data_IF_689887833222
#
_entry.id   IF_689887833222
#
_cell.length_a   1.000
_cell.length_b   1.000
_cell.length_c   1.000
_cell.angle_alpha   90.00
_cell.angle_beta   90.00
_cell.angle_gamma   90.00
#
_symmetry.space_group_name_H-M   'P 1'
#
loop_
_entity.id
_entity.type
_entity.pdbx_description
1 polymer ?
#
# COMPACT_ATOMS: atom_id res chain seq x y z
N UNK A 1 -2.01 -12.77 12.18
CA UNK A 1 -0.71 -12.02 12.61
C UNK A 1 -0.83 -12.62 14.13
N UNK A 2 0.57 -13.01 14.66
CA UNK A 2 1.04 -13.72 15.67
C UNK A 2 1.47 -13.06 16.66
N UNK A 3 1.22 -13.05 17.67
CA UNK A 3 1.42 -11.47 19.23
C UNK A 3 3.14 -11.84 19.33
N UNK A 4 4.02 -10.71 18.83
CA UNK A 4 5.11 -10.82 19.56
C UNK A 4 4.85 -10.50 20.58
N UNK A 5 5.52 -11.42 21.70
CA UNK A 5 6.09 -11.52 23.36
C UNK A 5 7.05 -10.25 23.95
N UNK A 6 6.37 -9.76 24.59
CA UNK A 6 6.78 -7.87 25.59
C UNK A 6 6.48 -6.89 25.09
N UNK A 7 5.40 -6.52 23.80
CA UNK A 7 5.41 -5.39 23.22
C UNK A 7 3.95 -4.87 24.72
N UNK A 8 3.61 -3.80 24.47
CA UNK A 8 3.10 -3.20 25.54
C UNK A 8 1.62 -3.11 24.29
N UNK A 9 0.62 -3.54 24.42
CA UNK A 9 -0.55 -3.56 23.50
C UNK A 9 -0.46 -2.86 22.56
N UNK A 10 0.01 -3.39 21.50
CA UNK A 10 0.29 -2.76 20.07
C UNK A 10 -1.15 -3.37 19.46
N UNK A 11 -1.70 -2.65 18.32
CA UNK A 11 -2.97 -3.21 17.86
C UNK A 11 -2.88 -4.06 17.15
N UNK A 12 -2.92 -5.77 17.32
CA UNK A 12 -2.12 -6.31 16.39
C UNK A 12 -3.25 -6.88 15.47
N UNK A 13 -4.27 -6.16 15.18
CA UNK A 13 -5.12 -5.92 14.49
C UNK A 13 -5.04 -4.65 13.12
N UNK A 14 -4.62 -5.11 11.98
CA UNK A 14 -5.17 -4.10 10.71
C UNK A 14 -6.33 -5.01 10.10
N UNK A 15 -7.40 -4.21 10.10
CA UNK A 15 -8.72 -4.30 8.99
C UNK A 15 -8.06 -4.72 7.56
N UNK A 16 -7.62 -5.82 7.31
CA UNK A 16 -7.32 -6.41 6.30
C UNK A 16 -7.73 -7.75 5.72
N UNK A 17 -8.30 -7.76 4.37
CA UNK A 17 -8.38 -9.43 3.37
C UNK A 17 -7.71 -9.75 2.48
N UNK A 18 -7.58 -10.78 2.59
CA UNK A 18 -7.05 -11.32 0.68
C UNK A 18 -8.15 -11.08 0.16
N UNK A 19 -7.87 -10.91 -1.23
CA UNK A 19 -8.78 -10.49 -2.68
C UNK A 19 -8.25 -11.43 -3.88
N UNK A 20 -8.50 -12.72 -4.38
CA UNK A 20 -8.21 -13.44 -5.65
C UNK A 20 -8.03 -12.38 -6.57
N UNK A 21 -6.63 -13.25 -7.20
CA UNK A 21 -7.17 -12.30 -8.70
C UNK A 21 -7.41 -13.19 -10.10
N UNK A 22 -6.89 -12.37 -11.26
CA UNK A 22 -7.49 -13.65 -12.50
C UNK A 22 -6.19 -14.60 -12.21
N UNK A 23 -6.84 -16.13 -11.85
CA UNK A 23 -5.80 -17.06 -11.73
C UNK A 23 -4.52 -16.81 -10.94
N UNK A 24 -5.01 -15.92 -10.06
CA UNK A 24 -4.04 -15.93 -8.89
C UNK A 24 -4.62 -16.21 -7.68
N UNK A 25 -4.66 -16.94 -6.54
CA UNK A 25 -4.74 -17.10 -5.34
C UNK A 25 -4.27 -15.86 -4.66
N UNK A 26 -5.03 -15.22 -3.58
CA UNK A 26 -4.19 -14.08 -2.34
C UNK A 26 -3.34 -12.63 -3.58
N UNK A 27 -3.85 -12.75 -4.16
CA UNK A 27 -3.38 -11.66 -5.16
C UNK A 27 -3.20 -10.17 -4.51
N UNK A 28 -4.15 -10.08 -3.95
CA UNK A 28 -4.50 -8.55 -3.08
C UNK A 28 -4.33 -8.37 -1.85
N UNK A 29 -4.27 -7.32 -1.14
CA UNK A 29 -4.42 -7.30 0.25
C UNK A 29 -5.58 -5.82 0.21
N UNK A 30 -6.76 -5.92 0.38
CA UNK A 30 -7.82 -5.01 0.35
C UNK A 30 -7.53 -4.73 2.11
N UNK A 31 -7.21 -3.25 2.15
CA UNK A 31 -7.04 -2.67 3.89
C UNK A 31 -7.88 -1.84 3.85
N UNK A 32 -8.07 -0.75 5.10
CA UNK A 32 -8.20 0.45 5.17
C UNK A 32 -7.20 1.26 4.89
N UNK A 33 -7.25 2.49 4.68
CA UNK A 33 -6.24 3.33 5.04
C UNK A 33 -5.69 3.77 6.38
N UNK A 34 -4.83 3.40 6.38
CA UNK A 34 -3.88 3.48 7.56
C UNK A 34 -4.55 4.41 8.68
N UNK A 35 -4.52 4.41 9.88
CA UNK A 35 -4.31 5.33 10.81
C UNK A 35 -3.50 5.33 11.66
N UNK A 36 -3.26 6.54 12.58
CA UNK A 36 -2.05 6.92 13.26
C UNK A 36 -1.64 5.74 14.01
N UNK A 37 -2.88 5.35 15.01
CA UNK A 37 -2.10 4.35 15.67
C UNK A 37 -2.03 3.05 15.21
N UNK A 38 -2.21 2.89 13.93
CA UNK A 38 -2.38 1.55 13.51
C UNK A 38 -1.13 1.51 12.16
N UNK A 39 -0.17 2.59 11.86
CA UNK A 39 0.76 2.80 11.09
C UNK A 39 1.92 1.73 11.71
N UNK A 40 2.68 0.86 12.65
CA UNK A 40 3.40 0.16 12.79
C UNK A 40 2.86 -1.38 12.37
N UNK A 41 1.61 -1.57 12.30
CA UNK A 41 1.04 -2.33 11.94
C UNK A 41 1.02 -2.99 10.50
N UNK A 42 0.46 -1.66 9.76
CA UNK A 42 0.59 -1.32 8.85
C UNK A 42 1.99 -1.83 8.22
N UNK A 43 2.92 -1.15 8.46
CA UNK A 43 4.81 -1.25 7.97
C UNK A 43 4.92 -2.50 8.00
N UNK A 44 4.55 -3.25 9.25
CA UNK A 44 5.04 -4.50 10.03
C UNK A 44 3.96 -5.77 8.63
N UNK A 45 2.92 -5.69 8.42
CA UNK A 45 1.90 -6.16 7.67
C UNK A 45 2.99 -6.21 6.03
N UNK A 46 3.27 -5.14 5.06
CA UNK A 46 4.28 -4.94 4.11
C UNK A 46 5.16 -5.93 4.20
N UNK A 47 5.90 -5.57 5.48
CA UNK A 47 6.92 -6.27 5.90
C UNK A 47 6.99 -7.36 5.95
N UNK A 48 6.09 -8.46 6.19
CA UNK A 48 5.88 -9.74 6.19
C UNK A 48 5.31 -10.33 5.44
N UNK A 49 4.10 -9.96 4.41
CA UNK A 49 3.52 -10.32 3.76
C UNK A 49 4.24 -9.81 2.31
N UNK A 50 5.63 -9.53 2.44
CA UNK A 50 6.85 -9.58 1.24
C UNK A 50 6.03 -8.81 0.58
N UNK A 51 5.52 -7.09 0.66
CA UNK A 51 4.84 -6.47 -0.45
C UNK A 51 6.01 -5.49 -0.86
N UNK A 52 5.96 -5.64 -2.27
CA UNK A 52 6.40 -4.66 -3.31
C UNK A 52 5.61 -3.10 -3.82
N UNK A 53 4.52 -3.58 -3.51
CA UNK A 53 3.75 -2.84 -4.70
C UNK A 53 2.21 -1.87 -4.02
N UNK A 54 2.11 -0.75 -3.25
CA UNK A 54 0.88 -0.30 -2.87
C UNK A 54 0.38 0.72 -3.06
N UNK A 55 -1.36 0.41 -3.66
CA UNK A 55 -1.99 1.15 -4.27
C UNK A 55 -2.82 1.84 -3.36
N UNK A 56 -2.57 2.86 -3.51
CA UNK A 56 -3.72 3.56 -2.61
C UNK A 56 -4.92 5.32 -3.78
N UNK A 57 -5.57 4.34 -3.47
CA UNK A 57 -6.84 5.32 -3.82
C UNK A 57 -7.66 6.75 -3.45
N UNK A 58 -7.28 7.34 -2.70
CA UNK A 58 -7.74 8.39 -2.38
C UNK A 58 -6.64 9.37 -1.31
N UNK A 59 -7.09 10.70 -1.68
CA UNK A 59 -6.04 11.81 -1.03
C UNK A 59 -6.16 11.59 0.39
N UNK A 60 -5.39 12.35 0.95
CA UNK A 60 -5.24 12.87 2.30
C UNK A 60 -6.32 13.96 2.74
N UNK A 61 -6.58 14.34 2.23
CA UNK A 61 -7.86 15.24 2.39
C UNK A 61 -9.06 15.46 1.15
N UNK A 62 -9.91 15.42 1.54
CA UNK A 62 -11.36 15.97 0.36
C UNK A 62 -12.11 16.89 0.91
N UNK A 63 -12.29 18.07 0.05
CA UNK A 63 -12.98 18.89 0.74
C UNK A 63 -12.97 19.24 2.28
N UNK A 64 -11.84 19.86 2.13
CA UNK A 64 -11.22 20.00 3.56
C UNK A 64 -11.56 18.83 4.49
N UNK A 65 -12.07 17.62 4.59
CA UNK A 65 -12.43 16.38 5.53
C UNK A 65 -11.17 15.66 5.53
N UNK A 66 -10.47 14.76 6.58
CA UNK A 66 -9.24 14.12 6.03
C UNK A 66 -9.70 12.70 5.82
N UNK A 67 -8.94 12.17 5.08
CA UNK A 67 -9.79 10.82 4.45
C UNK A 67 -8.92 9.40 4.64
N UNK A 68 -7.10 10.00 5.05
CA UNK A 68 -6.20 9.16 5.26
C UNK A 68 -5.22 10.07 5.81
N UNK A 69 -4.46 9.67 6.42
CA UNK A 69 -3.49 10.11 7.21
C UNK A 69 -2.17 9.56 6.39
N UNK A 70 -1.39 10.40 6.49
CA UNK A 70 -0.08 10.12 6.07
C UNK A 70 1.02 9.14 6.34
N UNK A 71 0.98 8.25 6.18
CA UNK A 71 1.75 6.49 7.12
C UNK A 71 3.34 6.54 6.20
N UNK A 72 4.09 7.43 5.60
CA UNK A 72 5.18 7.46 5.04
C UNK A 72 5.46 8.55 5.15
N UNK A 73 7.02 8.67 5.18
CA UNK A 73 7.96 10.31 5.77
C UNK A 73 7.98 11.29 4.51
N UNK A 74 7.78 12.59 5.01
CA UNK A 74 8.00 13.63 4.10
C UNK A 74 9.47 14.01 3.21
N UNK A 75 10.13 13.44 4.53
CA UNK A 75 11.69 13.33 4.34
C UNK A 75 12.59 12.47 4.92
N UNK A 76 13.89 12.00 4.55
CA UNK A 76 14.48 11.33 5.56
C UNK A 76 13.74 9.96 6.14
N UNK A 77 14.21 9.68 6.92
CA UNK A 77 13.65 8.73 7.43
C UNK A 77 12.75 8.21 8.63
N UNK A 78 11.75 7.25 8.77
CA UNK A 78 10.73 7.72 10.01
C UNK A 78 10.90 5.97 10.50
N UNK A 79 10.52 6.08 11.46
CA UNK A 79 10.55 4.76 12.13
C UNK A 79 8.98 4.18 12.39
N UNK A 80 8.29 3.20 12.33
CA UNK A 80 7.00 2.98 12.47
C UNK A 80 6.90 1.23 13.15
N UNK A 81 7.24 1.12 14.57
CA UNK A 81 7.91 0.02 15.42
C UNK A 81 8.85 -0.62 14.94
N UNK A 82 8.98 -1.65 14.18
CA UNK A 82 10.25 -2.34 13.85
C UNK A 82 10.49 -1.83 12.60
N UNK A 83 9.83 -1.34 11.79
CA UNK A 83 10.05 -1.14 10.32
C UNK A 83 10.53 0.33 10.56
N UNK A 84 11.48 0.37 9.49
CA UNK A 84 12.17 1.76 9.60
C UNK A 84 11.93 1.93 7.68
N UNK A 85 11.19 3.49 7.39
CA UNK A 85 10.87 3.57 6.43
C UNK A 85 11.39 4.39 5.84
N UNK A 86 12.20 4.80 4.68
CA UNK A 86 12.77 5.84 3.91
C UNK A 86 12.18 6.52 2.42
N UNK A 87 11.66 7.60 2.40
CA UNK A 87 11.36 8.20 1.02
C UNK A 87 13.06 8.44 0.07
N UNK A 88 13.05 7.59 -0.67
CA UNK A 88 13.86 7.11 -2.01
C UNK A 88 14.05 8.51 -2.84
N UNK A 89 12.82 8.36 -3.57
CA UNK A 89 12.28 9.02 -5.08
C UNK A 89 10.68 9.65 -4.78
N UNK A 90 9.93 10.59 -5.37
CA UNK A 90 8.81 10.89 -5.95
C UNK A 90 8.33 11.15 -6.68
N UNK A 91 7.76 10.50 -7.48
CA UNK A 91 8.17 11.20 -9.09
C UNK A 91 6.18 11.26 -9.28
N UNK A 92 6.26 12.63 -9.71
CA UNK A 92 4.62 13.47 -9.71
C UNK A 92 4.24 13.41 -10.78
N UNK A 93 3.21 12.80 -11.91
CA UNK A 93 2.26 12.45 -12.79
C UNK A 93 1.27 13.27 -12.70
N UNK A 94 0.20 13.46 -13.94
CA UNK A 94 -0.52 14.44 -13.95
C UNK A 94 -1.95 13.22 -12.80
N UNK A 95 -1.75 12.18 -12.87
CA UNK A 95 -3.69 11.69 -12.65
C UNK A 95 -2.98 10.86 -11.14
N UNK A 96 -1.43 10.85 -10.84
CA UNK A 96 -0.72 9.88 -9.63
C UNK A 96 0.53 10.10 -9.47
N UNK A 97 0.73 9.93 -8.56
CA UNK A 97 2.29 9.78 -7.79
C UNK A 97 2.64 8.87 -7.41
N UNK A 98 3.93 8.26 -7.79
CA UNK A 98 4.74 7.20 -7.53
C UNK A 98 5.95 7.40 -6.38
N UNK A 99 6.00 6.95 -4.95
CA UNK A 99 6.78 6.92 -4.02
C UNK A 99 7.55 5.62 -4.01
N UNK A 100 9.53 5.61 -4.38
CA UNK A 100 9.85 4.69 -4.00
C UNK A 100 10.52 5.00 -2.01
N UNK A 101 9.82 3.89 -1.56
CA UNK A 101 10.02 3.69 0.27
C UNK A 101 11.41 2.68 0.27
N UNK A 102 12.15 2.90 0.10
CA UNK A 102 13.02 1.97 1.18
C UNK A 102 12.54 1.53 2.45
N UNK A 103 12.66 0.17 2.90
CA UNK A 103 11.78 -0.47 4.03
C UNK A 103 13.03 -1.52 4.74
N UNK A 104 13.32 -1.44 6.12
CA UNK A 104 14.50 -2.30 6.99
C UNK A 104 13.34 -2.68 7.83
N UNK A 105 13.72 -3.77 8.43
CA UNK A 105 13.66 -3.97 9.39
C UNK A 105 14.91 -4.28 10.14
N UNK A 106 14.08 -3.39 11.32
CA UNK A 106 15.65 -3.36 12.76
C UNK A 106 15.59 -4.76 13.73
N UNK A 107 15.00 -5.28 13.88
CA UNK A 107 15.16 -6.46 14.28
C UNK A 107 16.08 -7.76 13.79
N UNK A 108 15.99 -7.56 12.09
CA UNK A 108 16.88 -8.63 11.24
C UNK A 108 18.56 -8.12 11.31
N UNK A 109 19.54 -9.08 11.88
CA UNK A 109 20.83 -8.39 12.22
C UNK A 109 21.14 -8.76 10.29
N UNK A 110 21.89 -8.18 9.95
CA UNK A 110 22.77 -8.18 8.76
C UNK A 110 23.28 -9.27 8.52
N UNK A 111 23.08 -10.39 7.93
CA UNK A 111 24.67 -11.24 7.69
C UNK A 111 25.19 -10.90 6.54
N UNK A 112 26.19 -11.35 6.48
CA UNK A 112 27.62 -10.94 5.46
C UNK A 112 26.79 -11.28 4.16
N UNK A 113 25.48 -11.77 4.08
CA UNK A 113 25.17 -11.86 2.10
C UNK A 113 23.69 -11.49 1.98
N UNK A 114 22.51 -11.12 3.11
CA UNK A 114 21.58 -10.68 3.17
C UNK A 114 21.22 -9.43 3.09
N UNK A 115 20.54 -9.18 1.99
CA UNK A 115 19.91 -7.79 1.32
C UNK A 115 19.00 -7.66 2.38
N UNK A 116 18.91 -6.70 3.60
CA UNK A 116 17.94 -6.44 5.00
C UNK A 116 17.16 -5.57 4.33
N UNK A 117 17.13 -4.57 3.30
CA UNK A 117 16.88 -3.32 2.73
C UNK A 117 15.61 -3.65 1.57
N UNK A 118 14.32 -3.51 1.69
CA UNK A 118 13.17 -3.93 0.22
C UNK A 118 13.16 -2.16 0.02
N UNK A 119 12.57 -2.83 -1.00
CA UNK A 119 12.25 -1.54 -2.21
C UNK A 119 10.42 -1.62 -2.20
N UNK A 120 9.46 -0.61 -1.61
CA UNK A 120 8.09 -0.82 -1.86
C UNK A 120 8.35 0.58 -2.39
N UNK A 121 6.74 0.54 -3.49
CA UNK A 121 6.09 1.33 -4.63
C UNK A 121 5.17 1.92 -4.24
N UNK A 122 4.73 2.87 -3.80
CA UNK A 122 3.55 3.17 -3.35
C UNK A 122 3.31 4.30 -5.04
N UNK A 123 2.07 3.61 -5.22
CA UNK A 123 0.94 4.13 -6.14
C UNK A 123 0.13 4.93 -5.72
N UNK A 124 0.03 6.32 -5.96
CA UNK A 124 -0.75 6.97 -5.59
C UNK A 124 -1.70 8.02 -6.34
N UNK A 125 -3.34 7.29 -6.67
CA UNK A 125 -3.86 8.12 -7.66
C UNK A 125 -4.51 9.09 -6.98
N UNK A 126 -4.41 10.39 -7.89
CA UNK A 126 -4.48 11.55 -6.72
C UNK A 126 -5.75 12.24 -7.55
N UNK A 127 -6.19 11.76 -8.78
CA UNK A 127 -7.57 12.28 -9.77
C UNK A 127 -8.91 11.29 -9.51
N UNK A 128 -8.74 11.28 -8.61
CA UNK A 128 -10.45 10.31 -7.76
C UNK A 128 -11.02 10.95 -7.44
N UNK A 129 -12.24 11.32 -8.07
CA UNK A 129 -13.48 12.32 -7.28
C UNK A 129 -14.41 11.70 -6.09
N UNK A 130 -14.61 12.53 -5.76
CA UNK A 130 -14.98 12.19 -4.31
C UNK A 130 -16.15 12.14 -4.47
N UNK A 131 -16.92 12.14 -4.85
CA UNK A 131 -18.43 11.25 -5.47
C UNK A 131 -18.06 10.44 -6.86
N UNK A 132 -18.61 9.30 -6.59
CA UNK A 132 -19.30 8.53 -8.16
C UNK A 132 -17.54 7.78 -8.35
N UNK A 133 -17.45 7.76 -9.82
CA UNK A 133 -16.22 7.47 -10.54
C UNK A 133 -15.64 7.88 -11.25
N UNK A 134 -14.80 8.06 -11.78
CA UNK A 134 -13.98 8.82 -12.59
C UNK A 134 -14.43 8.85 -14.25
N UNK A 135 -15.36 10.09 -14.47
CA UNK A 135 -15.86 10.16 -15.79
C UNK A 135 -15.27 9.63 -17.04
N UNK A 136 -13.96 9.21 -16.36
CA UNK A 136 -13.02 8.20 -17.90
C UNK A 136 -12.35 7.09 -17.29
N UNK A 137 -12.44 5.66 -17.69
CA UNK A 137 -12.19 4.67 -17.16
C UNK A 137 -10.38 4.48 -17.71
N UNK A 138 -9.97 5.54 -18.35
CA UNK A 138 -8.69 4.74 -19.13
C UNK A 138 -7.77 5.23 -17.90
N UNK A 139 -7.54 6.32 -17.51
CA UNK A 139 -6.58 6.73 -16.44
C UNK A 139 -6.31 5.86 -15.46
N UNK A 140 -7.50 5.60 -14.62
CA UNK A 140 -7.34 4.47 -13.69
C UNK A 140 -7.15 2.88 -13.96
N UNK A 141 -7.22 2.04 -15.17
CA UNK A 141 -7.04 1.42 -16.17
C UNK A 141 -5.85 1.47 -16.67
N UNK A 142 -5.30 2.65 -16.81
CA UNK A 142 -3.54 2.71 -16.72
C UNK A 142 -2.47 2.26 -15.85
N UNK A 143 -3.10 3.15 -14.62
CA UNK A 143 -2.77 2.76 -13.54
C UNK A 143 -2.47 1.89 -13.05
N UNK A 144 -3.79 0.68 -12.67
CA UNK A 144 -3.68 -0.45 -12.42
C UNK A 144 -3.08 -1.27 -13.13
N UNK A 145 -2.85 -1.40 -14.55
CA UNK A 145 -2.25 -1.81 -15.46
C UNK A 145 -0.65 -1.59 -14.89
N UNK A 146 -0.07 -0.23 -14.70
CA UNK A 146 1.13 -0.02 -14.73
C UNK A 146 1.60 -0.74 -12.65
N UNK A 147 0.90 -0.65 -11.98
CA UNK A 147 1.04 -0.88 -10.30
C UNK A 147 1.13 -2.84 -10.61
N UNK A 148 0.22 -3.20 -11.24
CA UNK A 148 0.59 -4.32 -11.56
C UNK A 148 1.58 -5.29 -12.50
N UNK A 149 1.92 -4.93 -13.16
CA UNK A 149 2.95 -5.14 -14.45
C UNK A 149 4.30 -4.46 -13.19
N UNK A 150 4.27 -4.05 -12.62
CA UNK A 150 5.56 -3.97 -11.53
C UNK A 150 5.83 -4.26 -10.30
N UNK A 151 4.73 -5.32 -10.40
CA UNK A 151 4.67 -6.41 -9.07
C UNK A 151 5.65 -7.63 -9.28
N UNK A 152 6.75 -7.91 -9.00
CA UNK A 152 7.46 -9.00 -9.27
C UNK A 152 6.69 -10.33 -9.45
N UNK A 153 7.07 -11.31 -10.01
CA UNK A 153 6.69 -12.63 -10.08
C UNK A 153 6.84 -13.31 -8.83
N UNK A 154 8.08 -12.93 -7.67
CA UNK A 154 8.05 -13.72 -6.61
C UNK A 154 7.73 -12.48 -5.43
N UNK A 155 6.81 -11.98 -5.59
CA UNK A 155 6.69 -11.03 -4.71
C UNK A 155 5.43 -11.21 -3.96
N UNK A 156 4.79 -10.23 -2.92
CA UNK A 156 3.91 -10.72 -2.03
C UNK A 156 2.63 -10.25 -2.86
N UNK A 157 1.55 -10.40 -2.45
CA UNK A 157 0.54 -9.78 -3.03
C UNK A 157 -0.02 -8.24 -3.20
N UNK A 158 -0.05 -7.53 -3.73
CA UNK A 158 -0.51 -5.70 -3.97
C UNK A 158 -1.65 -5.69 -2.97
N UNK A 159 -1.01 -4.56 -1.95
CA UNK A 159 -1.90 -3.63 -1.18
C UNK A 159 -2.81 -2.97 -1.90
N UNK A 160 -3.62 -2.65 -1.66
CA UNK A 160 -4.38 -2.14 -1.96
C UNK A 160 -5.49 -1.12 -1.22
N UNK A 161 -5.85 0.25 -0.83
CA UNK A 161 -6.58 0.78 0.00
C UNK A 161 -7.21 2.38 0.05
N UNK A 162 -8.02 2.37 0.36
CA UNK A 162 -8.72 4.04 0.59
C UNK A 162 -8.69 4.55 1.42
N UNK A 163 -10.08 4.97 1.54
CA UNK A 163 -10.81 5.65 3.42
C UNK A 163 -11.35 4.58 3.88
N UNK A 164 -11.87 3.47 3.16
CA UNK A 164 -12.71 2.01 3.98
C UNK A 164 -12.42 0.82 3.24
N UNK A 165 -12.44 -0.08 4.07
CA UNK A 165 -12.55 -1.56 3.50
C UNK A 165 -13.43 -1.99 2.51
N UNK A 166 -14.57 -0.56 2.42
CA UNK A 166 -15.60 -1.23 1.61
C UNK A 166 -15.82 0.07 0.28
N UNK A 167 -14.74 -0.13 -0.16
CA UNK A 167 -15.01 0.85 -1.27
C UNK A 167 -14.99 -0.04 -2.44
N UNK A 168 -15.82 -0.73 -2.27
CA UNK A 168 -16.84 -2.34 -3.21
C UNK A 168 -16.71 -1.27 -4.76
N UNK A 169 -16.95 0.03 -5.13
CA UNK A 169 -16.84 0.43 -6.26
C UNK A 169 -15.70 0.63 -6.83
N UNK A 170 -14.15 1.02 -5.98
CA UNK A 170 -13.42 1.36 -6.89
C UNK A 170 -12.29 0.09 -6.66
N UNK A 171 -12.39 -1.05 -6.25
CA UNK A 171 -11.91 -2.37 -6.38
C UNK A 171 -13.11 -3.29 -7.55
N UNK A 172 -13.37 -3.38 -7.78
CA UNK A 172 -14.35 -3.96 -8.80
C UNK A 172 -13.92 -3.39 -10.21
N UNK A 173 -13.36 -2.11 -9.94
CA UNK A 173 -12.62 -1.31 -11.59
C UNK A 173 -11.38 -1.47 -11.41
N UNK A 174 -10.43 -1.78 -10.41
CA UNK A 174 -9.36 -2.49 -10.51
C UNK A 174 -9.44 -3.98 -10.97
N UNK A 175 -10.37 -5.18 -10.44
CA UNK A 175 -10.77 -6.12 -11.02
C UNK A 175 -11.19 -6.30 -12.55
N UNK A 176 -11.91 -5.26 -12.71
CA UNK A 176 -12.19 -4.97 -14.47
C UNK A 176 -11.30 -5.32 -15.12
N UNK A 177 -10.73 -3.99 -15.02
CA UNK A 177 -8.72 -3.49 -15.24
C UNK A 177 -7.86 -4.70 -15.78
N UNK A 178 -7.97 -5.43 -14.55
CA UNK A 178 -7.36 -6.86 -14.63
C UNK A 178 -7.72 -7.80 -15.59
N UNK A 179 -9.32 -7.93 -15.96
CA UNK A 179 -9.78 -9.27 -16.41
C UNK A 179 -9.73 -8.94 -18.41
N UNK A 180 -9.24 -7.34 -18.41
CA UNK A 180 -8.97 -7.11 -19.96
C UNK A 180 -7.49 -7.12 -20.08
N UNK A 181 -6.24 -7.82 -19.35
CA UNK A 181 -5.17 -7.56 -20.00
C UNK A 181 -4.58 -9.39 -19.82
#
# INVERSE_FOLDING_TARGET
>A
MLPIPGQKKCVDYVNANYIDGFMQSRAYIGTQGPLPVTFDCFWRMVWEQRVVIIVMITNLVERGRRKCDMYWPKEGIETYGVIQVKLVKEDVMATYTVRTLQIRHLRIKKKKHTVTDRLVYQYHYTNWPDHGTPDHPLPVLSFVKKSSVANPPDSGPIIVHCRSVLSFKKFSYIEVAHSYS
#
